data_IF_843856240414
#
_entry.id   IF_843856240414
#
_cell.length_a   1.000
_cell.length_b   1.000
_cell.length_c   1.000
_cell.angle_alpha   90.00
_cell.angle_beta   90.00
_cell.angle_gamma   90.00
#
_symmetry.space_group_name_H-M   'P 1'
#
loop_
_entity.id
_entity.type
_entity.pdbx_description
1 polymer ?
#
# COMPACT_ATOMS: atom_id res chain seq x y z
N UNK A 1 60.79 22.98 -18.98
CA UNK A 1 59.98 24.06 -18.57
C UNK A 1 58.48 23.51 -18.57
N UNK A 2 58.24 24.09 -17.17
CA UNK A 2 56.49 23.95 -16.98
C UNK A 2 55.44 23.53 -17.60
N UNK A 3 54.72 22.95 -16.87
CA UNK A 3 54.37 22.59 -15.84
C UNK A 3 53.21 22.18 -15.07
N UNK A 4 53.08 21.14 -13.74
CA UNK A 4 51.84 20.88 -13.07
C UNK A 4 50.36 21.57 -13.20
N UNK A 5 49.01 20.47 -13.63
CA UNK A 5 48.16 20.76 -12.91
C UNK A 5 47.48 19.65 -12.57
N UNK A 6 47.23 19.22 -11.76
CA UNK A 6 46.47 18.38 -10.76
C UNK A 6 45.41 18.93 -10.36
N UNK A 7 44.17 18.61 -10.86
CA UNK A 7 43.13 18.55 -10.21
C UNK A 7 41.97 17.17 -10.76
N UNK A 8 42.00 16.23 -9.27
CA UNK A 8 41.09 15.20 -9.07
C UNK A 8 39.82 15.91 -8.86
N UNK A 9 38.92 15.49 -9.24
CA UNK A 9 37.19 16.11 -9.11
C UNK A 9 36.91 14.98 -7.87
N UNK A 10 37.08 15.10 -7.02
CA UNK A 10 35.99 13.94 -6.05
C UNK A 10 34.69 15.14 -5.48
N UNK A 11 33.41 13.79 -5.83
CA UNK A 11 32.31 14.50 -5.82
C UNK A 11 31.90 13.86 -4.50
N UNK A 12 32.14 14.60 -3.71
CA UNK A 12 31.49 14.47 -2.25
C UNK A 12 29.32 14.85 -2.20
N UNK A 13 28.64 14.37 -2.11
CA UNK A 13 27.49 14.82 -1.93
C UNK A 13 26.97 15.74 -0.49
N UNK A 14 27.24 16.57 -0.55
CA UNK A 14 26.66 17.27 1.07
C UNK A 14 25.81 16.57 1.51
N UNK A 15 25.58 16.27 2.28
CA UNK A 15 24.16 16.10 3.51
C UNK A 15 24.17 17.34 4.57
N UNK A 16 23.00 17.95 3.86
CA UNK A 16 22.49 19.54 4.12
C UNK A 16 21.64 18.88 5.26
N UNK A 17 21.40 19.18 6.62
CA UNK A 17 20.60 18.61 7.69
C UNK A 17 19.37 19.55 7.05
N UNK A 18 18.32 18.41 7.40
CA UNK A 18 16.98 19.65 7.12
C UNK A 18 16.19 19.83 8.90
N UNK A 19 16.53 21.18 8.84
CA UNK A 19 16.10 22.10 10.10
C UNK A 19 14.06 21.89 10.40
N UNK A 20 14.24 20.96 11.30
CA UNK A 20 12.90 21.00 11.48
C UNK A 20 11.61 22.07 11.97
N UNK A 21 10.51 21.84 11.49
CA UNK A 21 9.48 22.97 11.20
C UNK A 21 8.59 22.32 12.36
N UNK A 22 8.27 23.11 13.55
CA UNK A 22 7.27 22.65 14.28
C UNK A 22 6.21 23.65 13.30
N UNK A 23 5.20 22.97 13.48
CA UNK A 23 3.44 23.18 13.52
C UNK A 23 2.90 24.29 14.09
N UNK A 24 2.84 25.52 13.79
CA UNK A 24 2.16 26.81 14.93
C UNK A 24 0.78 25.66 14.97
N UNK A 25 -0.28 26.19 16.30
CA UNK A 25 -1.28 25.93 16.66
C UNK A 25 -2.34 27.07 16.32
N UNK A 26 -3.50 27.51 15.81
CA UNK A 26 -4.07 28.22 15.90
C UNK A 26 -5.65 27.68 15.30
N UNK A 27 -6.79 28.48 15.73
CA UNK A 27 -7.78 27.51 16.33
C UNK A 27 -8.89 27.26 15.65
N UNK A 28 -10.22 26.11 16.00
CA UNK A 28 -11.06 25.44 15.52
C UNK A 28 -12.16 26.52 14.78
N UNK A 29 -12.41 26.79 13.90
CA UNK A 29 -13.80 27.15 13.24
C UNK A 29 -15.10 26.07 13.26
N UNK A 30 -15.78 25.97 13.50
CA UNK A 30 -17.14 24.37 13.98
C UNK A 30 -17.84 25.36 12.48
N UNK A 31 -18.61 24.36 12.32
CA UNK A 31 -19.28 24.57 10.99
C UNK A 31 -20.58 23.37 11.30
N UNK A 32 -21.55 24.29 11.39
CA UNK A 32 -22.78 23.08 11.81
C UNK A 32 -23.82 22.93 10.98
N UNK A 33 -24.16 21.64 10.73
CA UNK A 33 -24.68 20.67 9.80
C UNK A 33 -26.02 21.05 9.68
N UNK A 34 -27.00 21.53 8.91
CA UNK A 34 -28.39 21.31 9.09
C UNK A 34 -29.63 20.71 9.05
N UNK A 35 -28.81 19.36 9.98
CA UNK A 35 -30.43 18.27 10.06
C UNK A 35 -30.54 18.06 11.36
N UNK A 36 -30.36 18.58 12.39
CA UNK A 36 -31.13 18.16 13.44
C UNK A 36 -31.98 19.49 14.20
N UNK A 37 -33.56 19.33 13.70
CA UNK A 37 -34.33 20.30 14.68
C UNK A 37 -34.51 19.94 16.08
N UNK A 38 -34.02 20.53 16.99
CA UNK A 38 -34.44 20.19 18.35
C UNK A 38 -35.58 20.95 18.96
N UNK A 39 -36.45 20.44 19.02
CA UNK A 39 -37.89 21.01 19.78
C UNK A 39 -37.37 21.14 21.20
N UNK A 40 -38.12 22.23 22.02
CA UNK A 40 -38.20 23.02 22.89
C UNK A 40 -38.91 22.75 24.58
N UNK A 41 -38.66 22.23 25.16
CA UNK A 41 -39.26 22.66 26.39
C UNK A 41 -38.66 23.05 27.65
N UNK A 42 -38.90 23.75 28.50
CA UNK A 42 -39.08 24.76 29.59
C UNK A 42 -38.89 23.87 30.72
N UNK A 43 -37.83 24.74 31.60
CA UNK A 43 -37.13 24.19 32.78
C UNK A 43 -37.96 24.61 33.98
N UNK A 44 -38.27 23.73 35.10
CA UNK A 44 -38.67 23.90 36.24
C UNK A 44 -38.07 24.12 37.46
N UNK A 45 -38.03 24.40 38.61
CA UNK A 45 -36.73 24.92 39.34
C UNK A 45 -36.48 23.30 40.57
N UNK A 46 -35.36 23.83 41.17
CA UNK A 46 -34.48 23.03 42.12
C UNK A 46 -35.48 23.14 43.76
N UNK A 47 -35.21 22.51 45.02
CA UNK A 47 -34.24 22.64 45.44
C UNK A 47 -33.72 20.90 45.68
N UNK A 48 -32.24 20.90 46.53
CA UNK A 48 -31.13 20.38 48.12
C UNK A 48 -31.67 18.89 48.00
N UNK A 49 -30.28 18.24 48.57
CA UNK A 49 -29.95 17.79 49.36
C UNK A 49 -28.21 16.67 49.72
N UNK A 50 -27.78 16.91 50.68
CA UNK A 50 -26.17 16.61 51.29
C UNK A 50 -25.18 16.32 50.32
N UNK A 51 -23.95 16.22 50.70
CA UNK A 51 -22.47 15.66 50.68
C UNK A 51 -22.46 14.13 51.04
N UNK A 52 -22.30 13.02 50.34
CA UNK A 52 -22.14 11.89 50.60
C UNK A 52 -20.15 11.67 50.37
N UNK A 53 -19.65 11.51 51.63
CA UNK A 53 -17.96 11.32 51.13
C UNK A 53 -17.32 10.31 50.26
N UNK A 54 -16.93 9.76 49.29
CA UNK A 54 -16.70 9.29 48.25
C UNK A 54 -15.43 8.62 48.58
N UNK A 55 -15.11 7.25 48.98
CA UNK A 55 -14.02 6.11 48.89
C UNK A 55 -14.03 6.15 47.85
N UNK A 56 -12.67 5.82 47.69
CA UNK A 56 -11.84 5.59 46.09
C UNK A 56 -11.57 4.18 46.09
N UNK A 57 -12.77 3.01 45.67
CA UNK A 57 -12.58 2.13 45.04
C UNK A 57 -11.60 1.78 44.05
N UNK A 58 -10.49 0.27 44.24
CA UNK A 58 -9.42 0.39 43.33
C UNK A 58 -9.43 0.59 41.88
N UNK A 59 -8.36 0.74 41.62
CA UNK A 59 -8.10 1.07 39.50
C UNK A 59 -8.51 0.41 38.86
N UNK A 60 -9.42 0.70 37.83
CA UNK A 60 -9.74 -0.49 36.31
C UNK A 60 -8.42 -0.09 35.32
N UNK A 61 -7.55 -1.30 35.39
CA UNK A 61 -6.78 -1.50 34.60
C UNK A 61 -7.35 -1.45 33.56
N UNK A 62 -6.58 -0.31 32.83
CA UNK A 62 -7.08 0.47 31.73
C UNK A 62 -6.98 -0.88 30.37
N UNK A 63 -7.97 -1.18 30.05
CA UNK A 63 -8.19 -1.82 28.50
C UNK A 63 -8.00 -1.70 27.55
N UNK A 64 -6.77 -1.93 27.00
CA UNK A 64 -5.78 -2.16 26.00
C UNK A 64 -6.68 -1.76 24.60
N UNK A 65 -6.73 -0.73 24.23
CA UNK A 65 -7.66 0.15 22.62
C UNK A 65 -6.51 -1.19 21.80
N UNK A 66 -7.96 -1.83 21.17
CA UNK A 66 -7.78 -2.61 19.75
C UNK A 66 -7.22 -1.27 18.92
N UNK A 67 -6.84 -2.05 18.06
CA UNK A 67 -5.49 -1.35 17.05
C UNK A 67 -6.95 -1.26 15.74
N UNK A 68 -6.90 0.06 15.12
CA UNK A 68 -7.80 0.48 14.17
C UNK A 68 -7.76 -1.00 12.79
N UNK A 69 -8.94 -0.79 12.66
CA UNK A 69 -9.42 -2.01 11.78
C UNK A 69 -8.63 -2.24 10.29
N UNK A 70 -7.57 -3.08 10.25
CA UNK A 70 -6.73 -2.80 9.03
C UNK A 70 -5.26 -1.88 9.06
N UNK A 71 -4.76 -1.87 10.55
CA UNK A 71 -3.32 -1.38 10.10
C UNK A 71 -2.35 -2.70 10.46
N UNK A 72 -3.43 -3.97 10.89
CA UNK A 72 -1.70 -5.20 11.12
C UNK A 72 -2.38 -6.02 10.32
N UNK A 73 -1.60 -6.50 9.61
CA UNK A 73 -1.54 -7.90 8.19
C UNK A 73 -2.45 -9.15 8.92
N UNK A 74 -3.09 -9.22 8.15
CA UNK A 74 -4.07 -10.87 8.46
C UNK A 74 -2.93 -11.81 7.62
N UNK A 75 -1.91 -11.83 7.09
CA UNK A 75 -1.82 -13.29 6.67
C UNK A 75 -0.45 -13.40 7.24
N UNK A 76 -0.11 -15.00 7.83
CA UNK A 76 1.16 -15.40 8.30
C UNK A 76 2.37 -14.95 7.56
N UNK A 77 3.35 -14.59 7.81
CA UNK A 77 4.87 -14.70 7.56
C UNK A 77 5.61 -15.62 7.38
N UNK A 78 5.63 -16.29 6.08
CA UNK A 78 6.21 -17.79 5.85
C UNK A 78 7.69 -17.38 6.16
N UNK A 79 8.15 -18.60 6.02
CA UNK A 79 9.82 -19.00 6.19
C UNK A 79 10.20 -18.16 5.03
N UNK A 80 11.43 -18.25 5.02
CA UNK A 80 12.60 -17.35 4.27
C UNK A 80 12.77 -17.99 2.84
N UNK A 81 12.78 -19.42 3.33
CA UNK A 81 12.69 -20.32 1.75
C UNK A 81 11.46 -20.30 0.91
N UNK A 82 10.24 -19.83 1.63
CA UNK A 82 9.37 -19.69 0.61
C UNK A 82 9.28 -19.41 -0.58
N UNK A 83 8.57 -19.29 -1.36
CA UNK A 83 8.57 -19.15 -2.85
C UNK A 83 7.76 -17.67 -2.99
N UNK A 84 7.08 -17.71 -2.20
CA UNK A 84 5.83 -16.72 -2.14
C UNK A 84 5.29 -16.21 -0.93
N UNK A 85 4.86 -14.90 -0.43
CA UNK A 85 4.73 -14.27 0.67
C UNK A 85 3.13 -15.06 1.04
N UNK A 86 2.22 -15.11 -0.27
CA UNK A 86 0.76 -15.96 -0.29
C UNK A 86 -0.33 -13.94 -0.72
N UNK A 87 0.30 -13.37 -1.39
CA UNK A 87 -0.65 -12.73 -2.14
C UNK A 87 -0.85 -12.92 -3.11
N UNK A 88 -1.91 -13.02 -4.03
CA UNK A 88 -2.60 -12.93 -4.96
C UNK A 88 -1.86 -11.97 -6.12
N UNK A 89 -1.60 -11.10 -6.27
CA UNK A 89 -0.17 -10.17 -6.75
C UNK A 89 0.53 -10.82 -7.13
N UNK A 90 0.93 -12.20 -6.37
CA UNK A 90 2.14 -12.32 -6.89
C UNK A 90 1.83 -13.41 -7.71
N UNK A 91 0.83 -14.32 -7.61
CA UNK A 91 0.40 -14.97 -8.73
C UNK A 91 -0.05 -14.98 -10.09
N UNK A 92 -0.93 -13.42 -9.64
CA UNK A 92 -1.09 -12.93 -11.18
C UNK A 92 -0.47 -11.82 -11.53
N UNK A 93 1.17 -12.08 -11.21
CA UNK A 93 2.19 -11.03 -11.82
C UNK A 93 2.24 -10.72 -13.34
N UNK A 94 2.28 -11.96 -14.14
CA UNK A 94 2.31 -12.03 -15.23
C UNK A 94 1.12 -11.69 -16.16
N UNK A 95 -0.13 -11.33 -15.61
CA UNK A 95 -1.11 -11.01 -15.95
C UNK A 95 -1.43 -9.33 -14.83
N UNK A 96 -1.03 -8.46 -15.68
CA UNK A 96 -0.99 -7.58 -15.33
C UNK A 96 -2.46 -6.45 -15.26
N UNK A 97 -3.03 -7.18 -15.64
CA UNK A 97 -4.24 -6.47 -16.29
C UNK A 97 -5.58 -7.55 -14.59
N UNK A 98 -5.30 -8.77 -14.57
CA UNK A 98 -6.09 -9.44 -13.80
C UNK A 98 -5.46 -8.73 -12.40
N UNK A 99 -3.96 -8.09 -12.24
CA UNK A 99 -4.01 -7.59 -10.80
C UNK A 99 -4.81 -6.51 -10.87
N UNK A 100 -4.93 -5.18 -11.28
CA UNK A 100 -5.95 -4.93 -11.18
C UNK A 100 -7.34 -4.79 -11.00
N UNK A 101 -7.85 -5.75 -11.17
CA UNK A 101 -9.17 -6.05 -10.87
C UNK A 101 -9.03 -7.12 -9.73
N UNK A 102 -8.05 -7.89 -9.56
CA UNK A 102 -6.98 -8.40 -7.60
C UNK A 102 -7.50 -7.66 -6.91
N UNK A 103 -6.49 -6.39 -6.99
CA UNK A 103 -6.70 -5.04 -6.13
C UNK A 103 -7.84 -3.60 -6.05
N UNK A 104 -8.96 -3.92 -7.40
CA UNK A 104 -9.78 -3.77 -6.72
C UNK A 104 -11.38 -4.36 -5.95
N UNK A 105 -10.83 -5.81 -5.88
CA UNK A 105 -11.62 -6.52 -5.56
C UNK A 105 -10.92 -6.65 -3.61
N UNK A 106 -9.92 -6.36 -3.32
CA UNK A 106 -9.20 -6.22 -1.96
C UNK A 106 -9.32 -5.21 -1.59
N UNK A 107 -9.96 -3.91 -2.23
CA UNK A 107 -10.64 -2.51 -1.82
C UNK A 107 -11.31 -2.89 -0.56
N UNK A 108 -11.25 -2.74 0.52
CA UNK A 108 -12.25 -2.42 1.88
C UNK A 108 -12.90 -4.04 2.24
N UNK A 109 -11.98 -5.07 1.65
CA UNK A 109 -12.75 -6.25 1.57
C UNK A 109 -11.55 -7.34 1.47
N UNK A 110 -11.86 -8.29 3.18
CA UNK A 110 -10.09 -9.31 3.20
C UNK A 110 -10.09 -10.35 2.15
N UNK A 111 -9.15 -10.77 1.65
CA UNK A 111 -8.62 -11.77 0.42
C UNK A 111 -9.32 -12.65 0.82
N UNK A 112 -9.28 -13.31 2.16
CA UNK A 112 -9.93 -14.98 2.44
C UNK A 112 -11.31 -15.06 1.77
N UNK A 113 -12.26 -13.69 1.52
CA UNK A 113 -13.91 -13.46 0.85
C UNK A 113 -13.53 -13.29 -0.55
N UNK A 114 -13.06 -12.15 -0.62
CA UNK A 114 -12.34 -11.65 -2.40
C UNK A 114 -12.35 -12.78 -3.15
N UNK A 115 -10.84 -13.28 -2.73
CA UNK A 115 -10.50 -13.98 -3.55
C UNK A 115 -10.65 -14.99 -4.59
N UNK A 116 -11.92 -16.10 -3.89
CA UNK A 116 -12.57 -16.95 -4.29
C UNK A 116 -13.63 -16.25 -5.39
N UNK A 117 -14.44 -15.25 -5.15
CA UNK A 117 -15.20 -14.84 -6.38
C UNK A 117 -14.38 -13.95 -7.10
N UNK A 118 -13.43 -13.56 -6.98
CA UNK A 118 -12.52 -12.99 -8.03
C UNK A 118 -12.19 -14.09 -8.99
N UNK A 119 -11.65 -15.26 -8.34
CA UNK A 119 -11.78 -16.06 -9.75
C UNK A 119 -12.92 -17.12 -10.29
N UNK A 120 -13.87 -16.93 -9.61
CA UNK A 120 -15.24 -16.76 -10.18
C UNK A 120 -15.90 -15.80 -11.26
N UNK A 121 -15.34 -14.58 -10.88
CA UNK A 121 -15.48 -13.52 -11.93
C UNK A 121 -14.80 -13.54 -13.16
N UNK A 122 -13.31 -14.14 -12.88
CA UNK A 122 -12.34 -14.41 -14.30
C UNK A 122 -12.59 -15.83 -14.79
N UNK A 123 -13.39 -16.28 -14.07
CA UNK A 123 -14.35 -18.17 -14.88
C UNK A 123 -15.44 -17.35 -15.84
N UNK A 124 -15.78 -17.05 -15.38
CA UNK A 124 -16.66 -16.25 -16.45
C UNK A 124 -16.75 -15.27 -17.40
N UNK A 125 -15.87 -14.37 -16.94
CA UNK A 125 -15.46 -13.07 -18.09
C UNK A 125 -13.87 -13.35 -18.07
N UNK A 126 -13.43 -13.84 -18.92
CA UNK A 126 -11.85 -14.53 -19.24
C UNK A 126 -10.84 -13.06 -19.82
N UNK A 127 -11.36 -12.15 -19.20
CA UNK A 127 -10.34 -10.80 -19.36
C UNK A 127 -10.85 -9.26 -20.05
N UNK A 128 -10.20 -8.75 -20.58
CA UNK A 128 -10.76 -7.13 -21.17
C UNK A 128 -12.15 -7.39 -21.63
N UNK A 129 -12.11 -7.75 -22.76
CA UNK A 129 -13.26 -7.47 -24.03
C UNK A 129 -14.17 -8.86 -23.05
N UNK A 130 -14.14 -9.66 -22.72
CA UNK A 130 -15.95 -10.64 -21.68
C UNK A 130 -16.06 -9.13 -20.81
N UNK A 131 -14.96 -8.36 -19.73
CA UNK A 131 -15.62 -7.64 -19.00
C UNK A 131 -16.06 -6.09 -19.13
N UNK A 132 -15.58 -5.87 -20.36
CA UNK A 132 -15.52 -4.71 -21.31
C UNK A 132 -17.15 -5.15 -22.27
N UNK A 133 -17.74 -6.05 -22.06
CA UNK A 133 -18.81 -6.37 -22.71
C UNK A 133 -20.09 -6.96 -22.20
N UNK A 134 -19.78 -7.00 -20.69
CA UNK A 134 -20.69 -7.79 -19.84
C UNK A 134 -21.80 -7.03 -19.31
N UNK A 135 -23.06 -7.80 -19.04
CA UNK A 135 -24.01 -6.69 -18.37
C UNK A 135 -23.58 -6.52 -17.04
N UNK A 136 -23.45 -5.02 -16.98
CA UNK A 136 -23.16 -4.95 -15.22
C UNK A 136 -23.70 -5.67 -14.11
N UNK A 137 -25.26 -5.80 -14.47
CA UNK A 137 -26.04 -6.50 -13.33
C UNK A 137 -25.26 -7.98 -13.13
N UNK A 138 -25.30 -8.56 -14.03
CA UNK A 138 -24.33 -10.46 -14.21
C UNK A 138 -23.29 -9.86 -12.98
N UNK A 139 -22.30 -8.88 -13.73
CA UNK A 139 -21.15 -8.68 -12.55
C UNK A 139 -21.65 -7.87 -11.58
N UNK A 140 -22.63 -7.42 -11.06
CA UNK A 140 -22.91 -6.68 -9.73
C UNK A 140 -23.55 -8.12 -8.98
N UNK A 141 -24.57 -9.12 -9.41
CA UNK A 141 -25.32 -9.95 -8.56
C UNK A 141 -23.66 -11.22 -8.35
N UNK A 142 -23.08 -11.53 -9.08
CA UNK A 142 -21.70 -11.81 -8.60
C UNK A 142 -21.37 -11.42 -7.46
N UNK A 143 -20.67 -10.62 -7.35
CA UNK A 143 -20.34 -9.34 -6.42
C UNK A 143 -20.74 -9.00 -5.46
N UNK A 144 -21.67 -9.34 -5.11
CA UNK A 144 -22.45 -8.44 -4.39
C UNK A 144 -22.53 -8.94 -2.47
N UNK A 145 -21.86 -10.18 -2.73
CA UNK A 145 -21.34 -10.44 -1.22
C UNK A 145 -20.46 -9.87 -0.55
N UNK A 146 -19.61 -9.01 -1.34
CA UNK A 146 -18.13 -8.54 -1.42
C UNK A 146 -18.82 -6.54 -0.57
N UNK A 147 -19.93 -6.49 -1.10
CA UNK A 147 -20.13 -5.07 -0.69
C UNK A 147 -19.49 -4.17 -1.81
N UNK A 148 -19.85 -2.89 -1.70
CA UNK A 148 -19.40 -2.20 -2.75
C UNK A 148 -19.37 -2.56 -4.04
N UNK A 149 -20.35 -3.29 -4.46
CA UNK A 149 -20.61 -4.20 -6.08
C UNK A 149 -20.61 -2.96 -7.54
N UNK A 150 -21.47 -2.16 -7.34
CA UNK A 150 -21.85 -0.86 -8.26
C UNK A 150 -20.51 -0.37 -8.50
N UNK A 151 -19.80 0.30 -7.38
CA UNK A 151 -18.55 1.22 -7.61
C UNK A 151 -17.28 0.09 -8.48
N UNK A 152 -17.30 -0.95 -7.82
CA UNK A 152 -16.28 -2.36 -8.05
C UNK A 152 -16.64 -2.77 -9.66
N UNK A 153 -17.58 -3.45 -9.97
CA UNK A 153 -18.12 -3.28 -11.62
C UNK A 153 -17.97 -2.14 -12.02
N UNK A 154 -18.13 -0.52 -12.07
CA UNK A 154 -18.20 0.68 -12.71
C UNK A 154 -16.76 0.59 -12.84
N UNK A 155 -15.68 0.43 -11.80
CA UNK A 155 -14.17 0.24 -11.78
C UNK A 155 -13.69 -0.66 -12.64
N UNK A 156 -13.96 -2.08 -12.47
CA UNK A 156 -13.81 -3.05 -13.32
C UNK A 156 -13.62 -3.02 -14.95
N UNK A 157 -14.84 -2.45 -15.24
CA UNK A 157 -15.32 -2.27 -16.66
C UNK A 157 -14.92 -1.29 -17.33
N UNK A 158 -14.50 0.05 -16.54
CA UNK A 158 -13.56 1.17 -17.00
C UNK A 158 -12.51 0.92 -16.85
N UNK A 159 -11.71 -0.66 -16.20
CA UNK A 159 -10.26 -0.86 -16.93
C UNK A 159 -10.39 -1.50 -17.92
N UNK A 160 -11.42 -2.36 -18.01
CA UNK A 160 -11.45 -3.45 -19.24
C UNK A 160 -11.30 -2.86 -20.47
N UNK A 161 -12.48 -1.47 -20.17
CA UNK A 161 -12.45 -0.46 -22.08
C UNK A 161 -11.38 0.23 -22.00
N UNK A 162 -10.69 0.99 -21.06
CA UNK A 162 -9.85 1.43 -21.37
C UNK A 162 -8.11 1.15 -21.69
N UNK A 163 -8.57 -0.73 -20.96
CA UNK A 163 -6.83 -1.66 -21.74
C UNK A 163 -7.52 -2.06 -22.94
N UNK A 164 -8.20 -2.49 -23.61
CA UNK A 164 -8.80 -2.18 -24.83
C UNK A 164 -8.14 -1.18 -26.13
N UNK A 165 -8.58 -0.17 -25.16
CA UNK A 165 -8.39 0.89 -25.96
C UNK A 165 -6.79 1.38 -26.26
N UNK A 166 -6.41 0.97 -24.86
CA UNK A 166 -4.96 1.82 -24.73
C UNK A 166 -4.37 1.00 -23.50
N UNK A 167 -3.56 -0.59 -23.90
CA UNK A 167 -2.73 -1.15 -22.92
C UNK A 167 -1.73 -0.19 -22.30
N UNK A 168 -1.13 -0.43 -21.41
CA UNK A 168 0.10 0.11 -20.85
C UNK A 168 0.97 -0.16 -21.32
N UNK A 169 2.03 0.66 -21.68
CA UNK A 169 3.57 0.56 -22.61
C UNK A 169 4.83 0.97 -22.11
N UNK A 170 5.84 0.70 -21.84
CA UNK A 170 6.94 1.13 -21.49
C UNK A 170 7.47 2.99 -21.56
N UNK A 171 6.67 2.98 -22.80
CA UNK A 171 6.51 4.32 -23.65
C UNK A 171 5.98 5.38 -23.58
N UNK A 172 5.01 5.13 -22.42
CA UNK A 172 3.92 6.26 -22.34
C UNK A 172 4.02 6.34 -20.50
N UNK A 173 3.78 7.32 -20.04
CA UNK A 173 3.27 7.49 -18.55
C UNK A 173 2.20 8.63 -18.70
N UNK A 174 1.73 8.26 -17.61
CA UNK A 174 0.66 9.33 -17.01
C UNK A 174 0.10 10.37 -16.11
N UNK A 175 0.41 11.69 -15.37
CA UNK A 175 0.29 12.41 -14.44
C UNK A 175 -0.89 11.37 -13.44
N UNK A 176 -0.23 11.47 -12.16
CA UNK A 176 -0.92 10.97 -11.16
C UNK A 176 -0.77 12.19 -10.09
N UNK A 177 -1.64 12.33 -9.47
CA UNK A 177 -1.77 13.40 -8.41
C UNK A 177 -1.98 12.73 -6.96
N UNK A 178 -1.29 14.03 -5.76
CA UNK A 178 -1.82 12.89 -4.58
C UNK A 178 -0.99 11.03 -4.43
N UNK A 179 -0.03 10.86 -4.91
CA UNK A 179 0.97 9.99 -5.19
C UNK A 179 2.60 10.30 -5.22
N UNK A 180 3.77 9.59 -3.83
CA UNK A 180 3.12 8.69 -3.17
C UNK A 180 2.44 9.35 -2.38
N UNK A 181 2.90 10.68 -1.71
CA UNK A 181 1.82 11.50 -0.70
C UNK A 181 1.39 12.44 -1.25
N UNK A 182 0.19 12.84 0.08
CA UNK A 182 -1.00 14.07 -0.26
C UNK A 182 0.16 15.45 -0.75
N UNK A 183 -0.27 15.55 -1.93
CA UNK A 183 -0.11 16.82 -2.77
C UNK A 183 1.29 16.67 -3.37
N UNK A 184 1.49 15.66 -3.86
CA UNK A 184 2.78 15.33 -4.51
C UNK A 184 2.12 15.82 -6.36
N UNK A 185 2.98 15.79 -6.92
CA UNK A 185 2.07 15.95 -8.58
C UNK A 185 1.42 17.20 -8.99
N UNK A 186 1.34 18.11 -7.72
CA UNK A 186 -0.05 19.47 -8.03
C UNK A 186 0.77 19.95 -9.54
N UNK A 187 1.39 20.30 -10.06
CA UNK A 187 1.53 20.79 -11.29
C UNK A 187 1.55 19.58 -12.25
N UNK A 188 1.20 18.44 -12.40
CA UNK A 188 1.01 17.70 -13.76
C UNK A 188 -0.84 17.70 -13.71
N UNK A 189 -1.08 17.05 -14.80
CA UNK A 189 -2.95 16.58 -14.85
C UNK A 189 -2.85 15.39 -15.11
N UNK A 190 -4.34 15.19 -14.47
CA UNK A 190 -5.01 13.55 -14.66
C UNK A 190 -4.90 13.87 -16.19
N UNK A 191 -4.14 12.20 -16.67
CA UNK A 191 -4.48 12.15 -18.03
C UNK A 191 -3.33 13.08 -18.79
N UNK A 192 -2.60 13.60 -18.15
CA UNK A 192 -1.76 14.17 -18.78
C UNK A 192 -0.72 13.00 -19.53
N UNK A 193 -0.30 12.94 -20.76
CA UNK A 193 0.63 11.90 -21.14
C UNK A 193 1.82 12.36 -21.05
N UNK A 194 3.02 11.91 -20.80
CA UNK A 194 4.46 11.98 -20.45
C UNK A 194 5.13 10.76 -21.43
N UNK A 195 6.02 11.08 -22.17
CA UNK A 195 6.73 10.10 -22.98
C UNK A 195 7.76 8.95 -21.63
N UNK A 196 8.93 7.68 -22.40
CA UNK A 196 9.33 6.85 -21.32
C UNK A 196 10.15 7.53 -20.51
N UNK A 197 10.57 6.93 -19.37
CA UNK A 197 11.64 7.09 -17.83
C UNK A 197 12.52 7.77 -18.48
N UNK A 198 13.41 8.54 -18.51
CA UNK A 198 14.97 8.86 -18.59
C UNK A 198 14.85 10.07 -20.24
N UNK A 199 13.47 10.45 -20.80
CA UNK A 199 13.88 10.61 -22.28
C UNK A 199 13.78 12.66 -21.99
N UNK A 200 14.37 13.08 -22.54
CA UNK A 200 14.33 14.89 -22.54
C UNK A 200 13.06 15.07 -22.30
N UNK A 201 13.33 16.00 -21.12
CA UNK A 201 11.62 16.54 -20.48
C UNK A 201 11.24 15.88 -19.53
N UNK A 202 11.59 14.42 -19.35
CA UNK A 202 10.95 13.98 -18.33
C UNK A 202 11.20 14.15 -16.63
N UNK A 203 11.57 15.11 -17.07
CA UNK A 203 12.18 15.52 -15.39
C UNK A 203 10.49 16.04 -14.81
N UNK A 204 9.35 16.53 -15.46
CA UNK A 204 8.05 16.84 -14.91
C UNK A 204 7.42 15.58 -14.31
N UNK A 205 7.71 14.89 -15.16
CA UNK A 205 6.96 13.43 -14.66
C UNK A 205 7.78 12.62 -13.67
N UNK A 206 8.63 13.04 -13.43
CA UNK A 206 9.36 12.28 -11.93
C UNK A 206 9.03 12.34 -11.02
N UNK A 207 8.42 10.79 -10.82
CA UNK A 207 7.41 10.58 -9.16
C UNK A 207 5.88 10.68 -9.55
N UNK A 208 5.48 11.33 -10.10
CA UNK A 208 4.67 11.73 -10.59
C UNK A 208 3.38 11.46 -11.62
N UNK A 209 4.43 10.21 -12.18
CA UNK A 209 3.29 10.06 -13.75
C UNK A 209 3.92 8.37 -14.08
N UNK A 210 2.85 7.20 -14.24
CA UNK A 210 2.87 6.14 -13.99
C UNK A 210 2.23 6.00 -15.21
N UNK A 211 2.51 4.48 -15.87
CA UNK A 211 2.14 3.86 -16.60
C UNK A 211 0.44 3.41 -17.20
N UNK A 212 -0.12 3.16 -15.99
CA UNK A 212 -1.33 2.77 -15.37
C UNK A 212 -1.75 4.27 -14.83
N UNK A 213 -1.53 5.67 -14.93
CA UNK A 213 -1.95 6.59 -14.46
C UNK A 213 -3.16 7.55 -15.04
N UNK A 214 -3.28 7.13 -16.05
CA UNK A 214 -4.75 7.33 -17.09
C UNK A 214 -5.74 6.25 -16.55
N UNK A 215 -5.48 4.79 -16.20
CA UNK A 215 -6.35 3.78 -15.51
C UNK A 215 -7.00 4.17 -13.96
N UNK A 216 -6.06 4.50 -13.15
CA UNK A 216 -6.12 5.07 -11.95
C UNK A 216 -5.16 6.05 -11.21
N UNK A 217 -5.66 6.94 -9.66
CA UNK A 217 -5.22 7.76 -9.24
C UNK A 217 -5.21 7.11 -7.96
N UNK A 218 -5.41 5.89 -7.63
CA UNK A 218 -5.37 5.20 -6.21
C UNK A 218 -4.12 4.70 -5.76
N UNK A 219 -3.54 4.99 -4.62
CA UNK A 219 -2.43 4.68 -4.19
C UNK A 219 -1.86 3.30 -4.13
N UNK A 220 -3.41 2.50 -3.71
CA UNK A 220 -2.65 0.81 -3.44
C UNK A 220 -2.98 0.41 -5.16
N UNK A 221 -3.44 0.94 -6.26
CA UNK A 221 -3.33 0.19 -7.09
C UNK A 221 -2.36 0.61 -7.94
N UNK A 222 -1.57 1.97 -7.76
CA UNK A 222 -0.43 2.21 -8.22
C UNK A 222 0.97 1.21 -7.67
N UNK A 223 0.84 1.24 -5.98
CA UNK A 223 1.86 0.58 -5.36
C UNK A 223 2.21 -0.76 -5.78
N UNK A 224 0.66 -1.58 -6.17
CA UNK A 224 0.61 -2.77 -6.24
C UNK A 224 1.35 -2.94 -8.24
N UNK A 225 1.04 -2.36 -8.77
CA UNK A 225 1.70 -1.90 -10.00
C UNK A 225 3.20 -1.89 -10.41
N UNK A 226 3.86 -1.15 -9.40
CA UNK A 226 5.03 -0.80 -9.28
C UNK A 226 5.34 -1.94 -8.99
N UNK A 227 5.33 -2.63 -7.84
CA UNK A 227 5.62 -3.84 -6.62
C UNK A 227 5.27 -5.38 -8.43
N UNK A 228 4.60 -5.16 -8.55
CA UNK A 228 4.62 -6.31 -9.28
C UNK A 228 4.22 -6.60 -10.84
N UNK A 229 4.46 -5.60 -11.46
CA UNK A 229 4.34 -5.70 -13.13
C UNK A 229 5.12 -4.49 -13.77
N UNK A 230 5.55 -3.28 -12.83
CA UNK A 230 6.54 -2.28 -13.48
C UNK A 230 7.46 -3.01 -14.23
N UNK A 231 8.27 -3.48 -13.47
CA UNK A 231 9.63 -4.31 -13.97
C UNK A 231 9.70 -4.80 -15.43
N UNK A 232 9.11 -6.20 -15.46
CA UNK A 232 8.86 -6.39 -16.17
C UNK A 232 7.94 -5.88 -17.91
N UNK A 233 7.06 -4.95 -17.57
CA UNK A 233 6.73 -4.10 -18.72
C UNK A 233 7.78 -3.48 -19.09
N UNK A 234 8.72 -2.69 -18.16
CA UNK A 234 9.68 -1.72 -18.80
C UNK A 234 10.81 -2.62 -19.38
N UNK A 235 11.04 -3.87 -19.70
CA UNK A 235 11.96 -4.81 -19.74
C UNK A 235 12.99 -4.60 -19.22
N UNK A 236 13.06 -4.43 -17.62
CA UNK A 236 14.38 -4.53 -16.86
C UNK A 236 14.72 -5.71 -16.22
N UNK A 237 13.64 -6.66 -16.09
CA UNK A 237 13.58 -8.03 -15.21
C UNK A 237 12.42 -9.26 -16.00
N UNK A 238 12.95 -10.18 -16.08
CA UNK A 238 11.73 -11.11 -16.60
C UNK A 238 10.55 -11.51 -15.35
N UNK A 239 11.09 -11.14 -14.44
CA UNK A 239 10.24 -11.38 -13.10
C UNK A 239 9.87 -10.17 -12.36
N UNK A 240 9.01 -10.22 -11.83
CA UNK A 240 8.72 -8.95 -10.89
C UNK A 240 9.30 -8.90 -10.07
N UNK A 241 9.87 -9.37 -8.89
CA UNK A 241 10.88 -9.65 -7.90
C UNK A 241 12.44 -8.58 -8.68
N UNK A 242 12.60 -8.56 -10.21
CA UNK A 242 14.00 -8.32 -10.97
C UNK A 242 14.50 -9.31 -11.05
N UNK A 243 14.40 -10.51 -10.53
CA UNK A 243 15.42 -11.85 -10.90
C UNK A 243 15.21 -11.58 -13.02
N UNK A 244 16.30 -12.09 -13.29
CA UNK A 244 16.60 -12.26 -14.32
C UNK A 244 16.86 -10.83 -15.27
N UNK A 245 17.26 -9.69 -14.95
CA UNK A 245 17.66 -8.64 -15.28
C UNK A 245 18.90 -9.15 -15.65
N UNK A 246 19.73 -8.09 -17.26
CA UNK A 246 20.39 -8.17 -17.41
C UNK A 246 21.56 -7.19 -16.98
N UNK A 247 21.37 -6.17 -16.24
CA UNK A 247 22.04 -5.07 -15.73
C UNK A 247 22.15 -5.57 -14.31
N UNK A 248 23.46 -5.63 -14.03
CA UNK A 248 24.09 -6.13 -13.16
C UNK A 248 23.79 -5.18 -11.64
N UNK A 249 23.90 -3.77 -12.12
CA UNK A 249 23.68 -2.46 -11.09
C UNK A 249 21.79 -2.25 -11.16
N UNK A 250 21.00 -3.31 -11.77
CA UNK A 250 20.08 -2.98 -11.80
C UNK A 250 18.64 -3.12 -10.12
N UNK A 251 18.51 -2.19 -9.25
CA UNK A 251 17.78 -2.15 -8.32
C UNK A 251 16.36 -2.49 -8.69
N UNK A 252 15.42 -3.33 -8.28
CA UNK A 252 13.86 -3.34 -8.88
C UNK A 252 13.27 -2.98 -8.21
N UNK A 253 11.99 -2.29 -8.46
CA UNK A 253 11.24 -0.98 -8.03
C UNK A 253 10.24 -1.41 -6.83
N UNK A 254 10.43 -2.82 -6.45
CA UNK A 254 9.46 -3.08 -5.24
C UNK A 254 10.46 -2.58 -3.44
N UNK A 255 11.83 -2.42 -4.41
CA UNK A 255 13.07 -1.67 -3.34
C UNK A 255 12.58 0.16 -2.90
N UNK A 256 11.87 0.43 -3.91
CA UNK A 256 11.65 1.99 -3.77
C UNK A 256 9.97 2.28 -3.58
N UNK A 257 9.38 1.25 -3.38
CA UNK A 257 7.45 1.57 -2.67
C UNK A 257 7.57 1.70 -0.95
N UNK A 258 6.79 2.31 -0.73
CA UNK A 258 6.56 2.75 0.40
C UNK A 258 5.26 2.71 0.46
N UNK A 259 4.27 1.36 0.52
CA UNK A 259 2.93 1.21 0.47
C UNK A 259 2.08 2.00 1.72
N UNK A 260 1.40 1.79 1.72
CA UNK A 260 0.53 2.27 2.89
C UNK A 260 -0.53 1.23 3.41
N UNK A 261 -0.79 0.51 2.30
CA UNK A 261 -1.13 -0.81 2.53
C UNK A 261 -0.94 -1.79 2.96
N UNK A 262 -1.54 -2.54 4.55
CA UNK A 262 -0.90 -3.52 5.42
C UNK A 262 -0.27 -4.98 5.14
N UNK A 263 -1.02 -5.39 4.10
CA UNK A 263 -0.49 -6.76 3.37
C UNK A 263 0.88 -6.71 2.19
N UNK A 264 0.55 -5.32 1.58
CA UNK A 264 1.72 -4.91 0.72
C UNK A 264 2.75 -4.71 1.74
N UNK A 265 2.90 -3.55 2.14
CA UNK A 265 4.12 -3.57 3.57
C UNK A 265 4.77 -5.10 4.34
N UNK A 266 3.63 -5.72 4.56
CA UNK A 266 3.81 -7.40 5.03
C UNK A 266 4.98 -8.14 4.43
N UNK A 267 3.82 -7.91 2.91
CA UNK A 267 5.35 -8.45 1.72
C UNK A 267 6.18 -8.31 1.42
N UNK A 268 6.56 -6.69 1.62
CA UNK A 268 8.04 -6.40 1.59
C UNK A 268 8.64 -6.13 2.46
N UNK A 269 7.92 -6.11 4.05
CA UNK A 269 9.28 -6.83 5.26
C UNK A 269 9.88 -8.19 4.80
N UNK A 270 8.48 -9.40 4.41
CA UNK A 270 9.04 -10.33 3.80
C UNK A 270 10.64 -10.21 2.67
N UNK A 271 9.72 -9.95 2.18
CA UNK A 271 11.38 -9.43 0.79
C UNK A 271 12.53 -8.63 0.88
N UNK A 272 12.38 -8.01 2.02
CA UNK A 272 13.46 -7.33 2.77
C UNK A 272 14.50 -8.42 3.77
N UNK A 273 13.88 -9.41 4.36
CA UNK A 273 13.96 -10.05 5.23
C UNK A 273 15.28 -11.26 4.14
N UNK A 274 14.89 -11.22 3.34
CA UNK A 274 15.14 -12.75 1.92
C UNK A 274 16.88 -11.98 1.28
N UNK A 275 16.23 -10.86 1.19
CA UNK A 275 17.78 -9.72 1.56
C UNK A 275 18.55 -9.78 2.33
N UNK A 276 18.36 -9.88 3.38
CA UNK A 276 19.37 -9.89 4.56
C UNK A 276 18.86 -8.49 5.70
N UNK A 277 17.92 -7.57 5.27
CA UNK A 277 17.51 -6.81 6.15
C UNK A 277 16.59 -6.60 7.05
N UNK A 278 16.01 -6.11 8.01
CA UNK A 278 15.01 -5.98 8.86
C UNK A 278 14.46 -4.25 8.42
N UNK A 279 13.40 -4.37 8.06
CA UNK A 279 13.21 -2.59 6.80
C UNK A 279 11.79 -2.47 8.09
N UNK A 280 12.09 -1.18 7.78
CA UNK A 280 11.06 -0.22 8.82
C UNK A 280 10.14 0.11 7.71
N UNK A 281 8.71 -0.10 7.17
CA UNK A 281 8.49 0.24 6.10
C UNK A 281 7.83 1.95 6.36
N UNK A 282 7.78 2.18 7.69
CA UNK A 282 7.54 3.49 7.97
C UNK A 282 8.46 5.08 7.78
N UNK A 283 9.84 4.62 8.20
CA UNK A 283 11.24 5.10 7.87
C UNK A 283 11.66 5.00 6.86
N UNK A 284 11.73 3.93 6.39
CA UNK A 284 12.47 3.22 4.66
C UNK A 284 14.10 3.04 5.95
N UNK A 285 14.37 3.29 7.02
CA UNK A 285 15.08 2.65 7.70
C UNK A 285 15.69 1.05 7.03
N UNK A 286 16.86 0.45 6.95
CA UNK A 286 16.88 -0.84 7.15
C UNK A 286 18.62 -1.15 8.17
N UNK A 287 17.95 -2.48 8.67
CA UNK A 287 19.30 -3.12 10.04
C UNK A 287 19.62 -4.16 8.84
N UNK A 288 20.93 -4.30 9.45
CA UNK A 288 21.25 -5.68 9.45
C UNK A 288 19.70 -7.22 9.52
N UNK A 289 19.71 -8.05 9.11
CA UNK A 289 18.54 -9.05 10.13
C UNK A 289 19.09 -10.16 10.77
N UNK A 290 18.57 -9.29 12.31
CA UNK A 290 19.24 -10.12 13.48
C UNK A 290 19.31 -11.80 13.12
N UNK A 291 20.37 -12.89 13.89
CA UNK A 291 19.96 -14.14 13.34
C UNK A 291 18.79 -14.83 14.26
N UNK A 292 18.39 -14.27 15.16
CA UNK A 292 17.95 -14.13 16.25
C UNK A 292 15.99 -14.46 15.18
N UNK A 293 15.69 -13.15 14.82
CA UNK A 293 14.54 -12.98 14.02
C UNK A 293 14.89 -13.44 12.96
N UNK A 294 15.86 -13.68 12.04
CA UNK A 294 15.74 -15.27 11.15
C UNK A 294 15.07 -16.52 11.26
N UNK A 295 15.75 -16.75 12.76
CA UNK A 295 15.51 -18.03 13.35
C UNK A 295 13.74 -18.33 13.24
N UNK A 296 13.52 -17.50 13.92
CA UNK A 296 12.12 -17.49 14.47
C UNK A 296 11.09 -16.96 13.00
N UNK A 297 11.29 -16.38 12.09
CA UNK A 297 11.00 -16.36 10.45
C UNK A 297 10.77 -17.59 10.02
N UNK A 298 12.05 -18.55 10.25
CA UNK A 298 11.93 -19.60 9.62
C UNK A 298 11.44 -20.67 10.55
N UNK A 299 11.29 -20.79 11.92
CA UNK A 299 10.39 -21.45 12.47
C UNK A 299 9.13 -21.12 12.56
N UNK A 300 8.14 -20.18 11.81
CA UNK A 300 6.66 -19.54 12.31
C UNK A 300 6.78 -19.28 13.36
N UNK A 301 7.59 -18.81 14.23
CA UNK A 301 7.65 -18.22 15.37
C UNK A 301 7.24 -16.31 15.41
N UNK A 302 6.65 -16.10 14.34
CA UNK A 302 6.81 -14.34 14.42
C UNK A 302 5.35 -13.83 14.34
N UNK A 303 4.90 -12.93 14.97
CA UNK A 303 3.72 -12.22 14.35
C UNK A 303 4.01 -11.16 14.47
N UNK A 304 2.47 -10.16 14.27
CA UNK A 304 2.35 -8.64 14.19
C UNK A 304 1.97 -8.06 16.14
N UNK A 305 2.34 -7.28 16.40
CA UNK A 305 1.70 -6.64 17.45
C UNK A 305 0.55 -5.97 16.94
N UNK A 306 -0.42 -4.56 17.97
CA UNK A 306 -1.17 -3.96 17.63
C UNK A 306 -0.81 -2.85 16.68
N UNK A 307 0.42 -2.68 17.00
CA UNK A 307 0.97 -1.34 16.41
C UNK A 307 1.39 -1.87 14.81
N UNK A 308 1.59 -3.26 14.49
CA UNK A 308 2.13 -3.43 13.09
C UNK A 308 3.87 -4.07 13.27
N UNK A 309 4.17 -3.91 14.31
CA UNK A 309 5.62 -4.02 14.70
C UNK A 309 5.35 -5.49 14.45
N UNK A 310 6.70 -6.32 13.93
CA UNK A 310 6.77 -7.46 13.87
C UNK A 310 7.45 -8.01 15.11
N UNK A 311 7.35 -9.22 16.18
CA UNK A 311 7.24 -9.31 17.18
C UNK A 311 7.78 -11.03 16.71
N UNK A 312 8.51 -11.51 17.91
CA UNK A 312 8.87 -12.61 18.02
C UNK A 312 7.71 -13.24 19.47
N UNK A 313 7.15 -14.36 19.01
CA UNK A 313 6.14 -14.74 20.04
C UNK A 313 6.80 -15.60 20.38
N UNK A 314 7.22 -15.75 22.14
CA UNK A 314 7.23 -16.28 22.73
C UNK A 314 7.01 -17.66 23.04
N UNK A 315 7.42 -18.84 22.52
CA UNK A 315 7.14 -20.27 23.03
C UNK A 315 6.86 -19.97 24.79
N UNK A 316 5.40 -20.43 25.05
CA UNK A 316 5.39 -20.89 26.42
C UNK A 316 5.76 -22.39 26.36
N UNK A 317 7.44 -22.24 26.90
CA UNK A 317 7.85 -23.52 27.53
C UNK A 317 7.46 -24.48 28.54
N UNK A 318 6.27 -24.30 28.49
CA UNK A 318 5.36 -24.85 29.23
C UNK A 318 5.22 -26.54 28.91
N UNK A 319 5.29 -27.40 28.36
CA UNK A 319 5.31 -28.72 28.11
C UNK A 319 6.34 -29.68 27.38
N UNK A 320 7.33 -29.72 28.37
CA UNK A 320 8.26 -31.33 28.52
C UNK A 320 9.46 -31.36 29.42
N UNK A 321 8.87 -30.93 30.71
CA UNK A 321 9.56 -31.34 32.16
C UNK A 321 8.78 -32.87 32.73
#
# INVERSE_FOLDING_TARGET
MYARNDKLLTYEPAIEGRKRIEPAINPKRAVKSPFFSSTTHPTVTDPAVVPVTVTPSPSSAKKRARPPRGAVSGLPIPPLSASRFGLIQEELADDPFRVLVAVTFLIRTAGKVAIPVFYELMGRFPGPAALAAADPAGIISLIRPLGLSAVRCAAIQKYARAWLSRSPTRDKRYGVKNYPLPGDGRHVRTGEEFGPEGATGAARALGCAWEIGYLTQGPYALDSWRIFCRDVLLGRATHWTGKGSADPTFQPEWMRVLPKDKELRACLRWMWFREGWEWDPLTDERQPLREELRKAIDGGHVGYDDHSSLIILDQQLEDLS
#
